data_IF_603142739330
#
_entry.id   IF_603142739330
#
_cell.length_a   1.000
_cell.length_b   1.000
_cell.length_c   1.000
_cell.angle_alpha   90.00
_cell.angle_beta   90.00
_cell.angle_gamma   90.00
#
_symmetry.space_group_name_H-M   'P 1'
#
loop_
_entity.id
_entity.type
_entity.pdbx_description
1 polymer ?
#
# COMPACT_ATOMS: atom_id res chain seq x y z
N UNK A 1 13.97 -3.36 -10.87
CA UNK A 1 12.28 -2.51 -11.32
C UNK A 1 12.13 -2.01 -11.28
N UNK A 2 10.72 -1.20 -12.01
CA UNK A 2 10.49 0.29 -11.42
C UNK A 2 10.38 0.58 -10.05
N UNK A 3 9.22 -0.45 -9.44
CA UNK A 3 9.15 -0.22 -8.04
C UNK A 3 10.55 -0.32 -6.55
N UNK A 4 11.41 -1.05 -7.35
CA UNK A 4 12.39 -0.84 -6.41
C UNK A 4 13.35 1.15 -6.40
N UNK A 5 12.74 1.51 -7.44
CA UNK A 5 13.17 3.27 -7.30
C UNK A 5 12.40 3.94 -6.19
N UNK A 6 11.45 3.28 -5.82
CA UNK A 6 9.99 3.95 -4.92
C UNK A 6 10.74 3.54 -3.27
N UNK A 7 10.85 5.05 -2.46
CA UNK A 7 11.07 4.62 -1.18
C UNK A 7 10.12 4.04 -0.71
N UNK A 8 9.92 3.10 -0.12
CA UNK A 8 8.96 2.27 0.37
C UNK A 8 9.15 2.16 1.88
N UNK A 9 7.98 2.19 2.84
CA UNK A 9 8.34 2.11 4.30
C UNK A 9 8.78 0.28 4.47
N UNK A 10 8.56 -0.15 4.33
CA UNK A 10 9.08 -1.63 4.71
C UNK A 10 9.92 -2.45 3.47
N UNK A 11 10.92 -3.54 3.31
CA UNK A 11 11.71 -4.01 2.09
C UNK A 11 10.70 -4.81 1.74
N UNK A 12 10.41 -5.01 0.28
CA UNK A 12 9.96 -6.25 0.07
C UNK A 12 10.48 -7.49 -0.37
N UNK A 13 10.23 -8.65 -0.08
CA UNK A 13 10.23 -9.80 -0.07
C UNK A 13 9.70 -10.72 -0.58
N UNK A 14 8.25 -10.78 -0.97
CA UNK A 14 7.65 -11.33 -2.35
C UNK A 14 6.40 -10.69 -2.20
N UNK A 15 6.86 -10.03 -3.63
CA UNK A 15 5.47 -8.99 -3.81
C UNK A 15 4.27 -9.12 -4.07
N UNK A 16 3.77 -10.87 -4.17
CA UNK A 16 1.78 -10.54 -3.82
C UNK A 16 1.88 -10.80 -2.68
N UNK A 17 2.50 -11.21 -1.14
CA UNK A 17 2.16 -10.94 -0.09
C UNK A 17 2.29 -9.35 0.57
N UNK A 18 3.12 -8.84 0.01
CA UNK A 18 3.95 -7.07 0.56
C UNK A 18 2.55 -6.43 0.29
N UNK A 19 2.16 -6.36 -1.02
CA UNK A 19 1.02 -5.78 -1.60
C UNK A 19 -0.22 -5.76 -1.52
N UNK A 20 -0.35 -7.43 -0.75
CA UNK A 20 -1.80 -7.67 -0.19
C UNK A 20 -2.94 -6.98 0.36
N UNK A 21 -2.07 -5.84 1.66
CA UNK A 21 -2.74 -5.84 2.74
C UNK A 21 -2.96 -3.61 1.89
N UNK A 22 -2.64 -3.68 0.88
CA UNK A 22 -2.97 -2.37 -0.14
C UNK A 22 -2.22 -1.38 0.66
N UNK A 23 -1.51 -1.76 1.32
CA UNK A 23 -0.50 0.03 2.60
C UNK A 23 0.45 0.25 1.27
N UNK A 24 1.13 -0.77 0.87
CA UNK A 24 2.14 -0.65 -0.05
C UNK A 24 2.16 -0.05 -1.24
N UNK A 25 0.86 0.04 -1.78
CA UNK A 25 0.24 0.09 -2.93
C UNK A 25 -0.45 2.32 -2.57
N UNK A 26 -1.09 1.98 -1.75
CA UNK A 26 -1.46 3.18 -0.91
C UNK A 26 -0.07 4.49 -0.90
N UNK A 27 1.39 3.53 -0.65
CA UNK A 27 2.35 4.26 -0.63
C UNK A 27 3.22 4.81 -1.86
N UNK A 28 2.68 3.72 -3.27
CA UNK A 28 3.59 3.94 -4.77
C UNK A 28 2.33 5.39 -5.17
N UNK A 29 1.05 5.07 -4.68
CA UNK A 29 0.39 6.64 -4.88
C UNK A 29 0.30 7.88 -4.47
N UNK A 30 0.99 7.73 -2.83
CA UNK A 30 1.27 8.99 -2.41
C UNK A 30 2.25 9.23 -3.12
N UNK A 31 3.39 8.56 -3.25
CA UNK A 31 4.82 8.89 -4.27
C UNK A 31 4.79 9.89 -5.51
N UNK A 32 3.93 9.09 -5.98
CA UNK A 32 3.56 10.16 -7.61
C UNK A 32 2.28 10.77 -7.58
N UNK A 33 1.51 10.87 -6.40
CA UNK A 33 0.18 11.22 -6.46
C UNK A 33 0.09 12.29 -4.92
N UNK A 34 1.03 13.32 -4.21
CA UNK A 34 0.94 13.25 -2.41
C UNK A 34 -0.39 13.44 -2.30
N UNK A 35 -1.65 14.12 -2.67
CA UNK A 35 -2.73 14.37 -2.04
C UNK A 35 -4.07 13.33 -2.62
N UNK A 36 -3.69 12.75 -3.23
CA UNK A 36 -4.98 11.35 -3.89
C UNK A 36 -5.03 10.79 -2.62
N UNK A 37 -4.28 10.33 -1.88
CA UNK A 37 -4.50 9.44 -0.95
C UNK A 37 -4.19 10.13 1.18
N UNK A 38 -4.66 10.28 1.72
CA UNK A 38 -4.61 10.28 3.05
C UNK A 38 -3.74 8.78 3.46
N UNK A 39 -2.35 8.75 4.57
CA UNK A 39 -2.15 8.10 5.23
C UNK A 39 -2.67 7.16 6.04
N UNK A 40 -3.65 6.96 5.99
CA UNK A 40 -4.71 5.96 7.34
C UNK A 40 -4.61 4.62 7.27
N UNK A 41 -3.39 4.38 6.92
CA UNK A 41 -3.37 2.85 6.33
C UNK A 41 -2.88 2.04 7.48
N UNK A 42 -3.01 0.93 7.56
CA UNK A 42 -2.93 0.18 8.94
C UNK A 42 -2.63 -0.92 8.28
N UNK A 43 -0.93 -1.97 8.67
CA UNK A 43 -0.69 -3.58 8.12
C UNK A 43 -1.97 -4.27 8.40
N UNK A 44 -1.91 -4.91 8.09
CA UNK A 44 -3.29 -6.11 8.22
C UNK A 44 -2.87 -7.42 7.21
N UNK A 45 -3.19 -8.43 8.26
CA UNK A 45 -2.65 -9.61 8.04
C UNK A 45 -3.91 -10.85 7.74
N UNK A 46 -5.55 -9.88 8.13
CA UNK A 46 -6.56 -10.83 7.62
C UNK A 46 -7.32 -10.36 6.81
N UNK A 47 -8.06 -10.83 6.16
CA UNK A 47 -9.07 -10.43 4.93
C UNK A 47 -9.75 -9.37 5.44
N UNK A 48 -10.55 -8.92 6.47
CA UNK A 48 -11.34 -8.10 6.35
C UNK A 48 -10.55 -6.67 6.73
N UNK A 49 -9.61 -6.80 7.24
CA UNK A 49 -8.58 -5.48 7.35
C UNK A 49 -7.79 -5.33 5.44
N UNK A 50 -7.64 -6.58 5.29
CA UNK A 50 -7.18 -5.84 4.10
C UNK A 50 -7.72 -5.57 2.99
N UNK A 51 -9.26 -6.02 3.09
CA UNK A 51 -10.27 -5.72 2.34
C UNK A 51 -10.76 -4.02 2.57
N UNK A 52 -10.69 -3.69 4.19
CA UNK A 52 -11.39 -2.54 4.53
C UNK A 52 -9.99 -1.14 4.02
N UNK A 53 -8.49 -1.52 4.30
CA UNK A 53 -7.20 -0.88 3.41
C UNK A 53 -7.50 -0.83 1.77
N UNK A 54 -8.19 -1.55 1.14
CA UNK A 54 -8.44 -1.46 -0.20
C UNK A 54 -9.48 -0.74 -0.86
N UNK A 55 -10.60 -0.61 0.05
CA UNK A 55 -11.58 -0.23 0.02
C UNK A 55 -11.84 1.59 0.45
N UNK A 56 -10.85 2.09 1.05
CA UNK A 56 -10.28 3.05 1.42
C UNK A 56 -9.55 3.76 0.67
N UNK A 57 -8.41 3.07 -0.03
CA UNK A 57 -7.76 3.13 -1.66
C UNK A 57 -8.70 3.62 -2.75
N UNK A 58 -9.90 3.31 -2.78
CA UNK A 58 -10.76 3.18 -3.71
C UNK A 58 -11.99 4.42 -3.56
N UNK A 59 -11.80 5.08 -2.78
CA UNK A 59 -12.87 6.66 -2.02
C UNK A 59 -11.86 7.38 -2.72
#
# INVERSE_FOLDING_TARGET
NWVDKIPLSRPKKDIRRDFADGVMVAEIVRYHLPNFVEMHYCPANNVQNKTTNWKLLNR
#
